data_IF_370582881045
#
_entry.id   IF_370582881045
#
_cell.length_a   1.000
_cell.length_b   1.000
_cell.length_c   1.000
_cell.angle_alpha   90.00
_cell.angle_beta   90.00
_cell.angle_gamma   90.00
#
_symmetry.space_group_name_H-M   'P 1'
#
loop_
_entity.id
_entity.type
_entity.pdbx_description
1 polymer ?
2 non-polymer ?
3 water ?
#
# COMPACT_ATOMS: atom_id res chain seq x y z
N UNK A 1 3.46 -30.75 11.75
CA UNK A 1 2.81 -29.45 11.84
C UNK A 1 3.66 -28.35 11.22
N UNK A 2 3.03 -27.47 10.45
CA UNK A 2 3.73 -26.38 9.78
C UNK A 2 3.53 -25.06 10.51
N UNK A 3 4.58 -24.57 11.15
CA UNK A 3 4.54 -23.30 11.84
C UNK A 3 5.06 -22.18 10.96
N UNK A 4 4.15 -21.43 10.35
CA UNK A 4 4.52 -20.39 9.40
C UNK A 4 4.53 -19.00 10.02
N UNK A 5 5.29 -18.10 9.43
CA UNK A 5 5.42 -16.74 9.95
C UNK A 5 4.99 -15.71 8.90
N UNK A 6 4.35 -14.64 9.36
CA UNK A 6 3.97 -13.55 8.48
C UNK A 6 4.38 -12.20 9.07
N UNK A 7 5.20 -11.46 8.32
CA UNK A 7 5.66 -10.16 8.77
C UNK A 7 4.94 -9.03 8.05
N UNK A 8 4.84 -7.89 8.72
CA UNK A 8 4.18 -6.72 8.14
C UNK A 8 4.61 -5.44 8.85
N UNK A 9 4.53 -4.32 8.14
CA UNK A 9 4.89 -3.02 8.69
C UNK A 9 3.75 -2.48 9.57
N UNK A 10 2.52 -2.78 9.17
CA UNK A 10 1.34 -2.29 9.88
C UNK A 10 1.30 -2.76 11.32
N UNK A 11 0.72 -1.93 12.19
CA UNK A 11 0.58 -2.26 13.58
C UNK A 11 -0.65 -3.11 13.86
N UNK A 12 -0.79 -3.54 15.11
CA UNK A 12 -1.90 -4.42 15.50
C UNK A 12 -3.24 -3.69 15.56
N UNK A 13 -3.20 -2.37 15.43
CA UNK A 13 -4.42 -1.57 15.47
C UNK A 13 -5.01 -1.37 14.07
N UNK A 14 -4.24 -1.72 13.06
CA UNK A 14 -4.62 -1.45 11.68
C UNK A 14 -5.41 -2.59 11.04
N UNK A 15 -6.09 -2.28 9.95
CA UNK A 15 -6.92 -3.25 9.25
C UNK A 15 -6.12 -4.39 8.63
N UNK A 16 -4.86 -4.09 8.26
CA UNK A 16 -3.98 -5.10 7.68
C UNK A 16 -3.75 -6.24 8.66
N UNK A 17 -3.57 -5.90 9.93
CA UNK A 17 -3.36 -6.90 10.97
C UNK A 17 -4.63 -7.69 11.25
N UNK A 18 -5.77 -6.99 11.24
CA UNK A 18 -7.06 -7.64 11.50
C UNK A 18 -7.36 -8.69 10.45
N UNK A 19 -7.09 -8.35 9.19
CA UNK A 19 -7.31 -9.25 8.07
C UNK A 19 -6.30 -10.40 8.09
N UNK A 20 -5.11 -10.12 8.59
CA UNK A 20 -4.08 -11.14 8.72
C UNK A 20 -4.46 -12.15 9.80
N UNK A 21 -5.18 -11.69 10.81
CA UNK A 21 -5.69 -12.58 11.85
C UNK A 21 -6.72 -13.54 11.29
N UNK A 22 -7.55 -13.04 10.38
CA UNK A 22 -8.52 -13.88 9.69
C UNK A 22 -7.80 -14.88 8.81
N UNK A 23 -6.74 -14.43 8.16
CA UNK A 23 -5.92 -15.27 7.30
C UNK A 23 -5.34 -16.45 8.08
N UNK A 24 -4.77 -16.15 9.25
CA UNK A 24 -4.22 -17.18 10.13
C UNK A 24 -5.33 -18.09 10.66
N UNK A 25 -6.50 -17.52 10.89
CA UNK A 25 -7.64 -18.27 11.41
C UNK A 25 -8.15 -19.25 10.37
N UNK A 26 -8.24 -18.79 9.13
CA UNK A 26 -8.67 -19.64 8.01
C UNK A 26 -7.67 -20.77 7.76
N UNK A 27 -6.39 -20.45 7.86
CA UNK A 27 -5.33 -21.43 7.66
C UNK A 27 -5.43 -22.58 8.64
N UNK A 28 -5.57 -22.26 9.93
CA UNK A 28 -5.66 -23.28 10.97
C UNK A 28 -6.94 -24.09 10.85
N UNK A 29 -8.03 -23.44 10.48
CA UNK A 29 -9.32 -24.12 10.34
C UNK A 29 -9.32 -25.11 9.18
N UNK A 30 -8.91 -24.64 8.01
CA UNK A 30 -9.01 -25.42 6.79
C UNK A 30 -7.88 -26.45 6.66
N UNK A 31 -6.94 -26.44 7.60
CA UNK A 31 -5.84 -27.40 7.60
C UNK A 31 -5.93 -28.35 8.78
N UNK A 32 -6.97 -28.19 9.59
CA UNK A 32 -7.19 -29.01 10.78
C UNK A 32 -6.01 -28.93 11.75
N UNK A 33 -5.42 -27.74 11.87
CA UNK A 33 -4.37 -27.51 12.85
C UNK A 33 -2.97 -27.78 12.36
N UNK A 34 -2.85 -28.32 11.15
CA UNK A 34 -1.53 -28.59 10.57
C UNK A 34 -0.75 -27.31 10.31
N UNK A 35 -1.47 -26.27 9.91
CA UNK A 35 -0.86 -24.97 9.64
C UNK A 35 -1.23 -23.94 10.69
N UNK A 36 -0.22 -23.45 11.40
CA UNK A 36 -0.42 -22.37 12.37
C UNK A 36 0.44 -21.18 11.99
N UNK A 37 -0.20 -20.02 11.81
CA UNK A 37 0.50 -18.82 11.36
C UNK A 37 0.69 -17.81 12.49
N UNK A 38 1.95 -17.43 12.73
CA UNK A 38 2.26 -16.40 13.70
C UNK A 38 2.48 -15.07 12.99
N UNK A 39 1.87 -14.01 13.53
CA UNK A 39 1.96 -12.69 12.92
C UNK A 39 3.05 -11.84 13.58
N UNK A 40 3.84 -11.16 12.78
CA UNK A 40 4.91 -10.31 13.28
C UNK A 40 4.79 -8.90 12.73
N UNK A 41 3.95 -8.07 13.36
CA UNK A 41 3.62 -6.71 12.90
C UNK A 41 4.64 -5.65 13.32
N UNK A 42 4.34 -4.40 12.99
CA UNK A 42 5.16 -3.25 13.34
C UNK A 42 6.59 -3.34 12.81
N UNK A 43 6.77 -4.09 11.72
CA UNK A 43 8.06 -4.25 11.05
C UNK A 43 9.16 -4.72 12.00
N UNK A 44 8.83 -5.67 12.86
CA UNK A 44 9.79 -6.17 13.84
C UNK A 44 10.77 -7.17 13.23
N UNK A 45 10.55 -7.52 11.97
CA UNK A 45 11.40 -8.48 11.29
C UNK A 45 12.39 -7.82 10.35
N UNK A 46 12.04 -6.61 9.89
CA UNK A 46 12.88 -5.88 8.96
C UNK A 46 12.53 -4.42 8.89
N UNK A 47 13.33 -3.66 8.13
CA UNK A 47 13.14 -2.22 8.01
C UNK A 47 11.78 -1.86 7.42
N UNK A 48 11.42 -2.55 6.33
CA UNK A 48 10.16 -2.26 5.65
C UNK A 48 9.66 -3.45 4.84
N UNK A 49 8.73 -3.18 3.93
CA UNK A 49 8.17 -4.21 3.06
C UNK A 49 9.23 -4.81 2.14
N UNK A 50 10.17 -3.98 1.69
CA UNK A 50 11.24 -4.42 0.80
C UNK A 50 12.13 -5.45 1.48
N UNK A 51 12.38 -5.24 2.78
CA UNK A 51 13.22 -6.16 3.54
C UNK A 51 12.52 -7.49 3.75
N UNK A 52 11.22 -7.44 4.00
CA UNK A 52 10.45 -8.64 4.27
C UNK A 52 10.14 -9.43 3.00
N UNK A 53 10.02 -8.73 1.89
CA UNK A 53 9.84 -9.38 0.60
C UNK A 53 11.09 -10.15 0.20
N UNK A 54 12.24 -9.61 0.59
CA UNK A 54 13.52 -10.26 0.31
C UNK A 54 13.66 -11.52 1.16
N UNK A 55 13.03 -11.50 2.32
CA UNK A 55 13.05 -12.65 3.23
C UNK A 55 12.20 -13.80 2.71
N UNK A 56 11.18 -13.46 1.90
CA UNK A 56 10.34 -14.48 1.28
C UNK A 56 11.10 -15.24 0.20
N UNK A 57 11.96 -14.54 -0.52
CA UNK A 57 12.75 -15.14 -1.59
C UNK A 57 13.70 -16.20 -1.04
N UNK A 58 14.27 -15.92 0.13
CA UNK A 58 15.18 -16.85 0.77
C UNK A 58 14.46 -17.95 1.53
N UNK A 59 13.15 -17.78 1.70
CA UNK A 59 12.34 -18.78 2.39
C UNK A 59 12.33 -18.62 3.90
N UNK A 60 13.05 -17.62 4.40
CA UNK A 60 13.12 -17.37 5.83
C UNK A 60 11.78 -16.89 6.37
N UNK A 61 11.06 -16.14 5.55
CA UNK A 61 9.73 -15.66 5.91
C UNK A 61 8.69 -16.23 4.94
N UNK A 62 7.55 -16.65 5.48
CA UNK A 62 6.54 -17.33 4.68
C UNK A 62 5.58 -16.36 3.98
N UNK A 63 5.02 -15.42 4.73
CA UNK A 63 4.05 -14.48 4.17
C UNK A 63 4.42 -13.02 4.46
N UNK A 64 3.93 -12.13 3.62
CA UNK A 64 4.08 -10.68 3.83
C UNK A 64 3.14 -9.88 2.94
N UNK A 65 3.04 -8.58 3.21
CA UNK A 65 2.21 -7.69 2.41
C UNK A 65 3.05 -6.86 1.45
N UNK A 66 2.41 -6.41 0.36
CA UNK A 66 3.06 -5.55 -0.62
C UNK A 66 2.06 -4.93 -1.58
N UNK A 67 2.26 -3.66 -1.92
CA UNK A 67 1.49 -3.03 -2.97
C UNK A 67 2.05 -3.48 -4.32
N UNK A 68 1.20 -3.48 -5.35
CA UNK A 68 1.63 -3.92 -6.67
C UNK A 68 2.70 -2.98 -7.23
N UNK A 69 2.51 -1.68 -7.00
CA UNK A 69 3.46 -0.68 -7.46
C UNK A 69 4.80 -0.74 -6.76
N UNK A 70 4.85 -1.45 -5.63
CA UNK A 70 6.08 -1.59 -4.86
C UNK A 70 7.07 -2.51 -5.57
N UNK A 71 6.56 -3.28 -6.54
CA UNK A 71 7.40 -4.18 -7.33
C UNK A 71 8.28 -3.41 -8.32
N UNK A 72 8.09 -2.09 -8.37
CA UNK A 72 8.89 -1.24 -9.25
C UNK A 72 10.35 -1.23 -8.85
N UNK A 73 10.61 -1.59 -7.59
CA UNK A 73 11.98 -1.70 -7.08
C UNK A 73 12.74 -2.79 -7.83
N UNK A 74 12.02 -3.86 -8.21
CA UNK A 74 12.63 -4.97 -8.94
C UNK A 74 12.31 -4.87 -10.43
N UNK A 75 11.08 -4.48 -10.75
CA UNK A 75 10.67 -4.32 -12.14
C UNK A 75 10.13 -2.91 -12.37
N UNK A 76 11.00 -1.99 -12.82
CA UNK A 76 10.73 -0.56 -12.97
C UNK A 76 9.41 -0.22 -13.67
N UNK A 77 8.98 -1.05 -14.61
CA UNK A 77 7.76 -0.79 -15.36
C UNK A 77 6.51 -0.93 -14.51
N UNK A 78 6.64 -1.59 -13.37
CA UNK A 78 5.52 -1.83 -12.47
C UNK A 78 5.14 -0.58 -11.68
N UNK A 79 5.87 0.52 -11.90
CA UNK A 79 5.62 1.76 -11.20
C UNK A 79 4.33 2.43 -11.67
N UNK A 80 3.84 1.99 -12.82
CA UNK A 80 2.61 2.53 -13.40
C UNK A 80 1.43 2.27 -12.46
N UNK A 81 1.51 1.21 -11.67
CA UNK A 81 0.44 0.85 -10.75
C UNK A 81 0.37 1.77 -9.53
N UNK A 82 1.38 2.62 -9.34
CA UNK A 82 1.41 3.51 -8.20
C UNK A 82 1.68 4.96 -8.58
N UNK A 83 1.62 5.25 -9.88
CA UNK A 83 1.74 6.63 -10.36
C UNK A 83 0.59 7.46 -9.79
N UNK A 84 0.89 8.67 -9.30
CA UNK A 84 -0.11 9.56 -8.71
C UNK A 84 -1.29 9.84 -9.65
N UNK A 85 -2.50 9.65 -9.15
CA UNK A 85 -3.74 9.89 -9.89
C UNK A 85 -3.88 9.03 -11.15
N UNK A 86 -3.18 7.90 -11.18
CA UNK A 86 -3.31 6.96 -12.28
C UNK A 86 -4.49 6.02 -12.06
N UNK A 87 -4.54 5.40 -10.88
CA UNK A 87 -5.63 4.49 -10.53
C UNK A 87 -6.80 5.26 -9.95
N UNK A 88 -7.98 5.07 -10.56
CA UNK A 88 -9.19 5.80 -10.18
C UNK A 88 -9.81 5.23 -8.91
N UNK A 89 -10.16 3.95 -8.95
CA UNK A 89 -10.75 3.27 -7.81
C UNK A 89 -10.23 1.84 -7.71
N UNK A 90 -10.80 1.06 -6.79
CA UNK A 90 -10.32 -0.31 -6.60
C UNK A 90 -10.77 -1.23 -7.73
N UNK A 91 -11.92 -0.93 -8.32
CA UNK A 91 -12.37 -1.70 -9.48
C UNK A 91 -11.41 -1.52 -10.64
N UNK A 92 -10.93 -0.29 -10.81
CA UNK A 92 -9.91 0.02 -11.80
C UNK A 92 -8.63 -0.73 -11.49
N UNK A 93 -8.27 -0.77 -10.21
CA UNK A 93 -7.06 -1.45 -9.75
C UNK A 93 -7.14 -2.96 -10.02
N UNK A 94 -8.31 -3.53 -9.74
CA UNK A 94 -8.54 -4.96 -9.96
C UNK A 94 -8.38 -5.33 -11.43
N UNK A 95 -8.90 -4.47 -12.31
CA UNK A 95 -8.79 -4.71 -13.74
C UNK A 95 -7.40 -4.36 -14.27
N UNK A 96 -6.74 -3.40 -13.64
CA UNK A 96 -5.42 -2.97 -14.06
C UNK A 96 -4.38 -4.08 -13.91
N UNK A 97 -4.48 -4.84 -12.83
CA UNK A 97 -3.54 -5.95 -12.59
C UNK A 97 -3.93 -7.20 -13.36
N UNK A 98 -5.10 -7.18 -13.99
CA UNK A 98 -5.55 -8.31 -14.80
C UNK A 98 -5.37 -8.06 -16.29
N UNK A 99 -4.70 -6.97 -16.63
CA UNK A 99 -4.27 -6.74 -18.01
C UNK A 99 -3.14 -7.71 -18.32
N UNK A 100 -2.74 -7.80 -19.59
CA UNK A 100 -1.61 -8.67 -19.95
C UNK A 100 -0.34 -8.18 -19.27
N UNK A 101 -0.25 -6.87 -19.06
CA UNK A 101 0.89 -6.27 -18.39
C UNK A 101 0.91 -6.66 -16.92
N UNK A 102 -0.25 -6.63 -16.29
CA UNK A 102 -0.37 -6.97 -14.89
C UNK A 102 -0.13 -8.44 -14.63
N UNK A 103 -0.65 -9.28 -15.52
CA UNK A 103 -0.49 -10.73 -15.40
C UNK A 103 0.96 -11.14 -15.67
N UNK A 104 1.63 -10.43 -16.56
CA UNK A 104 3.04 -10.69 -16.83
C UNK A 104 3.92 -10.30 -15.64
N UNK A 105 3.53 -9.24 -14.95
CA UNK A 105 4.26 -8.77 -13.78
C UNK A 105 4.27 -9.81 -12.66
N UNK A 106 3.08 -10.29 -12.30
CA UNK A 106 2.95 -11.31 -11.25
C UNK A 106 3.68 -12.58 -11.64
N UNK A 107 3.69 -12.88 -12.94
CA UNK A 107 4.38 -14.04 -13.48
C UNK A 107 5.90 -13.88 -13.33
N UNK A 108 6.38 -12.65 -13.52
CA UNK A 108 7.80 -12.36 -13.36
C UNK A 108 8.20 -12.35 -11.89
N UNK A 109 7.30 -11.88 -11.04
CA UNK A 109 7.53 -11.91 -9.60
C UNK A 109 7.71 -13.36 -9.13
N UNK A 110 6.90 -14.24 -9.70
CA UNK A 110 6.98 -15.67 -9.38
C UNK A 110 8.29 -16.28 -9.87
N UNK A 111 8.61 -16.03 -11.13
CA UNK A 111 9.77 -16.65 -11.77
C UNK A 111 11.11 -16.11 -11.27
N UNK A 112 11.17 -14.80 -11.02
CA UNK A 112 12.45 -14.15 -10.76
C UNK A 112 12.65 -13.67 -9.32
N UNK A 113 11.56 -13.55 -8.55
CA UNK A 113 11.68 -13.03 -7.19
C UNK A 113 11.19 -14.02 -6.13
N UNK A 114 10.81 -15.22 -6.57
CA UNK A 114 10.45 -16.28 -5.65
C UNK A 114 9.24 -16.00 -4.77
N UNK A 115 8.32 -15.18 -5.28
CA UNK A 115 7.11 -14.85 -4.54
C UNK A 115 5.87 -15.11 -5.37
N UNK A 116 4.83 -15.66 -4.75
CA UNK A 116 3.58 -15.91 -5.43
C UNK A 116 2.46 -15.02 -4.88
N UNK A 117 1.79 -14.30 -5.77
CA UNK A 117 0.66 -13.48 -5.39
C UNK A 117 -0.57 -14.35 -5.17
N UNK A 118 -1.08 -14.37 -3.95
CA UNK A 118 -2.22 -15.21 -3.60
C UNK A 118 -3.55 -14.48 -3.81
N UNK A 119 -3.62 -13.24 -3.35
CA UNK A 119 -4.85 -12.45 -3.46
C UNK A 119 -4.57 -10.96 -3.41
N UNK A 120 -5.52 -10.17 -3.91
CA UNK A 120 -5.38 -8.72 -3.91
C UNK A 120 -6.51 -8.07 -3.12
N UNK A 121 -6.15 -7.14 -2.23
CA UNK A 121 -7.12 -6.45 -1.42
C UNK A 121 -6.98 -4.94 -1.54
N UNK A 122 -8.05 -4.23 -1.21
CA UNK A 122 -8.03 -2.77 -1.18
C UNK A 122 -7.45 -2.28 0.14
N UNK A 123 -6.45 -1.40 0.05
CA UNK A 123 -5.78 -0.92 1.26
C UNK A 123 -5.91 0.59 1.41
N UNK A 124 -6.97 1.16 0.86
CA UNK A 124 -7.29 2.57 1.04
C UNK A 124 -6.65 3.50 0.04
N UNK A 125 -7.20 4.71 -0.05
CA UNK A 125 -6.65 5.75 -0.91
C UNK A 125 -6.00 6.81 -0.04
N UNK A 126 -4.78 7.21 -0.41
CA UNK A 126 -3.97 8.08 0.43
C UNK A 126 -4.44 9.54 0.40
N UNK A 127 -4.41 10.18 1.56
CA UNK A 127 -4.72 11.60 1.68
C UNK A 127 -3.54 12.34 2.30
N UNK A 128 -3.73 13.61 2.62
CA UNK A 128 -2.65 14.42 3.17
C UNK A 128 -3.07 15.15 4.45
N UNK A 129 -2.29 14.94 5.52
CA UNK A 129 -2.51 15.68 6.76
C UNK A 129 -1.41 16.71 6.97
N UNK A 130 -1.72 17.75 7.76
CA UNK A 130 -0.77 18.80 8.03
C UNK A 130 -1.16 19.61 9.26
N UNK A 131 -0.22 20.43 9.74
CA UNK A 131 -0.49 21.33 10.86
C UNK A 131 -1.03 22.67 10.36
N UNK A 132 -1.02 22.85 9.04
CA UNK A 132 -1.64 24.02 8.42
C UNK A 132 -2.60 23.58 7.32
N UNK A 133 -3.61 24.41 7.07
CA UNK A 133 -4.66 24.08 6.11
C UNK A 133 -4.13 24.03 4.67
N UNK A 134 -4.54 22.99 3.95
CA UNK A 134 -4.21 22.86 2.54
C UNK A 134 -5.47 22.98 1.70
N UNK A 135 -5.70 24.17 1.13
CA UNK A 135 -6.90 24.43 0.35
C UNK A 135 -6.56 24.68 -1.11
N UNK A 136 -5.26 24.68 -1.42
CA UNK A 136 -4.79 24.77 -2.80
C UNK A 136 -3.38 24.19 -2.90
N UNK A 137 -2.89 24.04 -4.13
CA UNK A 137 -1.58 23.44 -4.36
C UNK A 137 -0.45 24.31 -3.81
N UNK A 138 -0.71 25.61 -3.71
CA UNK A 138 0.31 26.56 -3.28
C UNK A 138 0.57 26.49 -1.77
N UNK A 139 -0.37 25.89 -1.04
CA UNK A 139 -0.27 25.80 0.42
C UNK A 139 0.69 24.71 0.88
N UNK A 140 1.03 23.80 -0.02
CA UNK A 140 1.97 22.72 0.30
C UNK A 140 3.42 23.11 0.00
N UNK A 141 3.63 24.34 -0.45
CA UNK A 141 4.97 24.81 -0.85
C UNK A 141 5.92 24.92 0.34
N UNK A 142 6.97 24.08 0.33
CA UNK A 142 8.00 24.16 1.34
C UNK A 142 7.71 23.42 2.63
N UNK A 143 6.55 22.80 2.72
CA UNK A 143 6.21 22.04 3.91
C UNK A 143 6.99 20.74 3.95
N UNK A 144 7.43 20.34 5.15
CA UNK A 144 8.14 19.10 5.31
C UNK A 144 7.17 17.93 5.36
N UNK A 145 6.89 17.36 4.19
CA UNK A 145 5.93 16.27 4.09
C UNK A 145 6.61 14.92 4.20
N UNK A 146 6.26 14.17 5.24
CA UNK A 146 6.80 12.83 5.42
C UNK A 146 6.24 11.90 4.36
N UNK A 147 7.12 11.09 3.79
CA UNK A 147 6.72 10.09 2.80
C UNK A 147 7.50 8.80 3.04
N UNK A 148 6.92 7.65 2.64
CA UNK A 148 7.69 6.41 2.70
C UNK A 148 8.79 6.41 1.64
N UNK A 149 9.77 5.51 1.79
CA UNK A 149 10.86 5.44 0.83
C UNK A 149 10.45 4.85 -0.50
N UNK A 150 9.52 5.51 -1.18
CA UNK A 150 9.04 5.06 -2.49
C UNK A 150 9.01 6.23 -3.47
N UNK A 151 9.46 5.97 -4.69
CA UNK A 151 9.63 7.02 -5.69
C UNK A 151 8.35 7.78 -6.01
N UNK A 152 7.22 7.06 -6.01
CA UNK A 152 5.93 7.66 -6.32
C UNK A 152 5.53 8.68 -5.24
N UNK A 153 5.71 8.29 -3.98
CA UNK A 153 5.39 9.17 -2.87
C UNK A 153 6.36 10.34 -2.78
N UNK A 154 7.63 10.07 -3.08
CA UNK A 154 8.65 11.10 -3.10
C UNK A 154 8.35 12.15 -4.17
N UNK A 155 7.87 11.67 -5.31
CA UNK A 155 7.52 12.53 -6.43
C UNK A 155 6.31 13.41 -6.10
N UNK A 156 5.33 12.81 -5.43
CA UNK A 156 4.15 13.54 -5.02
C UNK A 156 4.51 14.73 -4.14
N UNK A 157 5.43 14.50 -3.20
CA UNK A 157 5.88 15.56 -2.31
C UNK A 157 6.71 16.59 -3.06
N UNK A 158 7.54 16.13 -3.99
CA UNK A 158 8.42 17.03 -4.73
C UNK A 158 7.64 17.97 -5.66
N UNK A 159 6.70 17.42 -6.42
CA UNK A 159 5.99 18.20 -7.42
C UNK A 159 4.79 18.97 -6.86
N UNK A 160 4.59 18.87 -5.54
CA UNK A 160 3.65 19.75 -4.84
C UNK A 160 4.43 20.86 -4.15
N UNK A 161 5.72 20.95 -4.50
CA UNK A 161 6.65 21.90 -3.91
C UNK A 161 6.81 21.73 -2.40
N UNK A 162 6.47 20.55 -1.89
CA UNK A 162 6.75 20.21 -0.51
C UNK A 162 8.17 19.68 -0.41
N UNK A 163 8.68 19.54 0.81
CA UNK A 163 10.02 19.00 1.02
C UNK A 163 9.94 17.54 1.44
N UNK A 164 10.22 16.62 0.50
CA UNK A 164 10.14 15.17 0.75
C UNK A 164 11.02 14.75 1.92
N UNK A 165 10.40 14.25 2.97
CA UNK A 165 11.14 13.81 4.16
C UNK A 165 10.88 12.34 4.42
N UNK A 166 11.70 11.47 3.82
CA UNK A 166 11.55 10.02 3.97
C UNK A 166 11.97 9.52 5.34
N UNK A 167 11.11 8.71 5.96
CA UNK A 167 11.43 8.09 7.24
C UNK A 167 10.54 6.88 7.49
N UNK A 168 10.93 6.05 8.45
CA UNK A 168 10.20 4.81 8.75
C UNK A 168 8.79 5.10 9.23
N UNK A 169 7.90 4.14 9.01
CA UNK A 169 6.49 4.27 9.36
C UNK A 169 6.28 4.34 10.88
N UNK A 170 7.15 3.67 11.63
CA UNK A 170 7.03 3.61 13.08
C UNK A 170 7.45 4.92 13.75
N UNK A 171 8.18 5.74 13.01
CA UNK A 171 8.72 6.99 13.54
C UNK A 171 7.88 8.21 13.15
N UNK A 172 6.74 7.96 12.50
CA UNK A 172 5.91 9.04 11.96
C UNK A 172 5.20 9.86 13.03
N UNK A 173 4.59 9.18 14.00
CA UNK A 173 3.82 9.86 15.04
C UNK A 173 4.65 10.87 15.83
N UNK A 174 5.80 10.42 16.31
CA UNK A 174 6.71 11.28 17.08
C UNK A 174 7.17 12.48 16.26
N UNK A 175 7.45 12.24 14.98
CA UNK A 175 7.91 13.28 14.08
C UNK A 175 6.84 14.34 13.89
N UNK A 176 5.59 13.92 13.84
CA UNK A 176 4.46 14.83 13.73
C UNK A 176 4.21 15.55 15.05
N UNK A 177 4.39 14.83 16.15
CA UNK A 177 4.15 15.38 17.48
C UNK A 177 5.14 16.48 17.83
N UNK A 178 6.40 16.27 17.46
CA UNK A 178 7.46 17.22 17.76
C UNK A 178 7.62 18.26 16.65
N UNK A 179 6.72 18.20 15.68
CA UNK A 179 6.77 19.07 14.50
C UNK A 179 8.11 19.01 13.76
N UNK A 180 8.75 17.85 13.81
CA UNK A 180 9.96 17.62 13.02
C UNK A 180 9.58 17.70 11.54
N UNK A 181 8.44 17.12 11.20
CA UNK A 181 7.84 17.28 9.88
C UNK A 181 6.54 18.07 10.03
N UNK A 182 6.06 18.63 8.92
CA UNK A 182 4.85 19.44 8.96
C UNK A 182 3.59 18.60 8.69
N UNK A 183 3.79 17.44 8.09
CA UNK A 183 2.67 16.56 7.79
C UNK A 183 3.08 15.21 7.24
N UNK A 184 2.11 14.31 7.10
CA UNK A 184 2.36 12.99 6.53
C UNK A 184 1.36 12.70 5.41
N UNK A 185 1.33 11.46 4.97
CA UNK A 185 0.56 11.08 3.80
C UNK A 185 0.18 9.60 3.82
N UNK A 186 -1.10 9.32 4.02
CA UNK A 186 -1.60 7.96 4.21
C UNK A 186 -3.12 7.90 4.05
N UNK A 187 -3.66 6.69 3.81
CA UNK A 187 -5.13 6.51 3.77
C UNK A 187 -5.82 6.88 5.09
N UNK A 188 -7.11 7.13 5.03
CA UNK A 188 -7.88 7.53 6.21
C UNK A 188 -7.85 6.47 7.30
N UNK A 189 -7.91 5.21 6.91
CA UNK A 189 -7.90 4.10 7.85
C UNK A 189 -6.60 4.07 8.66
N UNK A 190 -5.49 4.29 7.97
CA UNK A 190 -4.18 4.33 8.63
C UNK A 190 -4.07 5.52 9.55
N UNK A 191 -4.62 6.66 9.12
CA UNK A 191 -4.59 7.89 9.91
C UNK A 191 -5.32 7.71 11.24
N UNK A 192 -6.43 6.98 11.21
CA UNK A 192 -7.20 6.71 12.43
C UNK A 192 -6.52 5.67 13.31
N UNK A 193 -6.10 4.55 12.69
CA UNK A 193 -5.52 3.45 13.43
C UNK A 193 -4.22 3.85 14.13
N UNK A 194 -3.39 4.63 13.44
CA UNK A 194 -2.14 5.09 14.01
C UNK A 194 -2.31 6.41 14.75
N UNK A 195 -3.56 6.88 14.78
CA UNK A 195 -3.93 8.09 15.53
C UNK A 195 -3.10 9.31 15.15
N UNK A 196 -2.89 9.49 13.86
CA UNK A 196 -2.17 10.65 13.36
C UNK A 196 -3.00 11.91 13.52
N UNK A 197 -4.32 11.74 13.63
CA UNK A 197 -5.22 12.88 13.78
C UNK A 197 -5.02 13.58 15.12
N UNK A 198 -4.48 12.85 16.09
CA UNK A 198 -4.20 13.42 17.42
C UNK A 198 -3.10 14.46 17.36
N UNK A 199 -2.28 14.40 16.31
CA UNK A 199 -1.15 15.33 16.18
C UNK A 199 -1.20 16.08 14.84
N UNK A 200 -2.35 16.03 14.18
CA UNK A 200 -2.54 16.74 12.91
C UNK A 200 -3.88 17.47 12.90
N UNK A 201 -3.82 18.80 12.87
CA UNK A 201 -5.04 19.61 12.94
C UNK A 201 -5.78 19.70 11.61
N UNK A 202 -5.16 19.23 10.53
CA UNK A 202 -5.79 19.37 9.22
C UNK A 202 -5.70 18.09 8.38
N UNK A 203 -6.64 17.95 7.48
CA UNK A 203 -6.71 16.80 6.58
C UNK A 203 -7.20 17.23 5.20
N UNK A 204 -6.37 16.99 4.18
CA UNK A 204 -6.71 17.36 2.82
C UNK A 204 -7.04 16.14 1.98
N UNK A 205 -8.24 16.12 1.41
CA UNK A 205 -8.66 15.00 0.56
C UNK A 205 -7.97 15.10 -0.79
N UNK A 206 -6.71 14.66 -0.83
CA UNK A 206 -5.91 14.79 -2.04
C UNK A 206 -6.12 13.64 -3.01
N UNK A 207 -6.41 12.45 -2.48
CA UNK A 207 -6.72 11.28 -3.29
C UNK A 207 -5.71 11.02 -4.40
N UNK A 208 -4.44 11.10 -4.06
CA UNK A 208 -3.36 11.06 -5.05
C UNK A 208 -2.92 9.63 -5.41
N UNK A 209 -2.82 8.77 -4.40
CA UNK A 209 -2.38 7.39 -4.65
C UNK A 209 -3.31 6.36 -4.00
N UNK A 210 -3.76 5.40 -4.79
CA UNK A 210 -4.56 4.29 -4.27
C UNK A 210 -3.66 3.11 -3.93
N UNK A 211 -3.80 2.59 -2.73
CA UNK A 211 -3.02 1.44 -2.30
C UNK A 211 -3.83 0.15 -2.34
N UNK A 212 -3.31 -0.85 -3.05
CA UNK A 212 -3.84 -2.20 -2.95
C UNK A 212 -2.94 -2.98 -2.00
N UNK A 213 -3.30 -4.22 -1.70
CA UNK A 213 -2.49 -5.04 -0.80
C UNK A 213 -2.43 -6.48 -1.30
N UNK A 214 -1.23 -6.95 -1.61
CA UNK A 214 -1.06 -8.30 -2.13
C UNK A 214 -0.64 -9.28 -1.03
N UNK A 215 -1.36 -10.40 -0.96
CA UNK A 215 -0.99 -11.47 -0.04
C UNK A 215 0.08 -12.34 -0.69
N UNK A 216 1.33 -12.11 -0.29
CA UNK A 216 2.46 -12.82 -0.89
C UNK A 216 2.88 -14.02 -0.07
N UNK A 217 3.26 -15.09 -0.77
CA UNK A 217 3.78 -16.28 -0.12
C UNK A 217 5.12 -16.67 -0.75
N UNK A 218 6.05 -17.14 0.07
CA UNK A 218 7.33 -17.62 -0.41
C UNK A 218 7.18 -18.85 -1.28
N UNK A 219 7.88 -18.88 -2.41
CA UNK A 219 7.87 -20.05 -3.30
C UNK A 219 8.42 -21.27 -2.58
N UNK A 220 9.44 -21.06 -1.75
CA UNK A 220 10.03 -22.13 -0.95
C UNK A 220 8.99 -22.68 0.02
N UNK A 221 8.22 -21.79 0.64
CA UNK A 221 7.18 -22.18 1.59
C UNK A 221 6.12 -23.06 0.93
N UNK A 222 5.66 -22.66 -0.24
CA UNK A 222 4.68 -23.44 -0.98
C UNK A 222 5.26 -24.80 -1.40
N UNK A 223 6.56 -24.84 -1.63
CA UNK A 223 7.23 -26.07 -2.02
C UNK A 223 7.38 -27.05 -0.86
N UNK A 224 7.31 -26.52 0.36
CA UNK A 224 7.46 -27.32 1.57
C UNK A 224 6.13 -27.91 2.02
N UNK A 225 5.05 -27.41 1.43
CA UNK A 225 3.71 -27.85 1.77
C UNK A 225 3.18 -28.89 0.80
N UNK A 226 2.38 -29.85 1.31
CA UNK A 226 1.63 -30.78 0.46
C UNK A 226 0.70 -30.02 -0.47
N UNK A 227 0.39 -30.59 -1.62
CA UNK A 227 -0.36 -29.90 -2.65
C UNK A 227 -1.75 -29.47 -2.18
N UNK A 228 -2.35 -30.28 -1.32
CA UNK A 228 -3.69 -29.95 -0.80
C UNK A 228 -3.63 -28.79 0.20
N UNK A 229 -2.50 -28.66 0.90
CA UNK A 229 -2.31 -27.55 1.84
C UNK A 229 -1.98 -26.25 1.10
N UNK A 230 -1.41 -26.39 -0.10
CA UNK A 230 -1.13 -25.22 -0.94
C UNK A 230 -2.44 -24.60 -1.40
N UNK A 231 -3.44 -25.45 -1.59
CA UNK A 231 -4.77 -24.99 -1.99
C UNK A 231 -5.46 -24.32 -0.82
N UNK A 232 -5.21 -24.83 0.37
CA UNK A 232 -5.73 -24.25 1.60
C UNK A 232 -5.18 -22.82 1.77
N UNK A 233 -3.88 -22.67 1.54
CA UNK A 233 -3.21 -21.38 1.62
C UNK A 233 -3.83 -20.37 0.65
N UNK A 234 -4.02 -20.81 -0.58
CA UNK A 234 -4.62 -19.97 -1.63
C UNK A 234 -6.03 -19.51 -1.25
N UNK A 235 -6.86 -20.45 -0.80
CA UNK A 235 -8.25 -20.15 -0.45
C UNK A 235 -8.34 -19.29 0.80
N UNK A 236 -7.43 -19.51 1.75
CA UNK A 236 -7.41 -18.74 2.98
C UNK A 236 -7.10 -17.26 2.72
N UNK A 237 -6.18 -17.03 1.78
CA UNK A 237 -5.78 -15.67 1.43
C UNK A 237 -6.92 -14.91 0.76
N UNK A 238 -7.67 -15.61 -0.08
CA UNK A 238 -8.79 -14.99 -0.81
C UNK A 238 -9.91 -14.60 0.14
N UNK A 239 -10.13 -15.41 1.17
CA UNK A 239 -11.12 -15.10 2.20
C UNK A 239 -10.70 -13.85 2.96
N UNK A 240 -9.43 -13.82 3.38
CA UNK A 240 -8.91 -12.70 4.15
C UNK A 240 -8.90 -11.42 3.31
N UNK A 241 -8.61 -11.55 2.02
CA UNK A 241 -8.53 -10.39 1.13
C UNK A 241 -9.88 -9.69 1.00
N UNK A 242 -10.96 -10.46 0.93
CA UNK A 242 -12.30 -9.89 0.88
C UNK A 242 -12.62 -9.13 2.17
N UNK A 243 -12.33 -9.78 3.29
CA UNK A 243 -12.47 -9.16 4.60
C UNK A 243 -11.59 -7.91 4.69
N UNK A 244 -10.36 -8.04 4.21
CA UNK A 244 -9.41 -6.94 4.13
C UNK A 244 -10.00 -5.76 3.36
N UNK A 245 -10.55 -6.05 2.19
CA UNK A 245 -11.13 -5.02 1.33
C UNK A 245 -12.33 -4.33 1.99
N UNK A 246 -13.21 -5.13 2.60
CA UNK A 246 -14.42 -4.59 3.22
C UNK A 246 -14.10 -3.66 4.40
N UNK A 247 -13.01 -3.95 5.11
CA UNK A 247 -12.61 -3.12 6.24
C UNK A 247 -12.32 -1.68 5.82
N UNK A 248 -11.47 -1.52 4.81
CA UNK A 248 -11.12 -0.19 4.33
C UNK A 248 -12.31 0.52 3.69
N UNK A 249 -13.16 -0.24 3.00
CA UNK A 249 -14.31 0.33 2.32
C UNK A 249 -15.33 0.89 3.29
N UNK A 250 -15.61 0.12 4.35
CA UNK A 250 -16.60 0.53 5.35
C UNK A 250 -16.16 1.77 6.10
N UNK A 251 -14.88 1.82 6.47
CA UNK A 251 -14.36 2.96 7.20
C UNK A 251 -14.40 4.24 6.37
N UNK A 252 -13.96 4.16 5.12
CA UNK A 252 -13.90 5.33 4.24
C UNK A 252 -15.28 5.94 3.99
N UNK A 253 -16.33 5.24 4.40
CA UNK A 253 -17.69 5.73 4.29
C UNK A 253 -18.06 6.72 5.39
N UNK A 254 -17.35 6.65 6.53
CA UNK A 254 -17.73 7.44 7.69
C UNK A 254 -16.55 8.02 8.46
N UNK A 255 -15.33 7.88 7.94
CA UNK A 255 -14.15 8.34 8.67
C UNK A 255 -14.01 9.85 8.68
N UNK A 256 -14.52 10.52 7.64
CA UNK A 256 -14.46 11.97 7.57
C UNK A 256 -15.30 12.60 8.68
N UNK A 257 -16.37 11.93 9.05
CA UNK A 257 -17.22 12.39 10.15
C UNK A 257 -16.50 12.23 11.48
N UNK A 258 -15.78 11.11 11.62
CA UNK A 258 -15.02 10.82 12.84
C UNK A 258 -13.95 11.87 13.09
N UNK A 259 -13.21 12.24 12.04
CA UNK A 259 -12.14 13.21 12.16
C UNK A 259 -12.65 14.61 12.47
N UNK A 260 -13.78 14.97 11.87
CA UNK A 260 -14.36 16.28 12.10
C UNK A 260 -14.87 16.42 13.53
N UNK A 261 -15.28 15.32 14.13
CA UNK A 261 -15.74 15.32 15.52
C UNK A 261 -14.56 15.47 16.47
N UNK A 262 -13.38 15.09 16.01
CA UNK A 262 -12.17 15.18 16.82
C UNK A 262 -11.50 16.53 16.67
N UNK A 263 -12.14 17.43 15.93
CA UNK A 263 -11.65 18.79 15.78
C UNK A 263 -10.71 18.97 14.60
N UNK A 264 -10.61 17.95 13.76
CA UNK A 264 -9.76 18.03 12.57
C UNK A 264 -10.50 18.74 11.43
N UNK A 265 -9.89 19.77 10.88
CA UNK A 265 -10.48 20.51 9.77
C UNK A 265 -10.16 19.81 8.45
N UNK A 266 -11.22 19.38 7.76
CA UNK A 266 -11.06 18.67 6.50
C UNK A 266 -11.25 19.60 5.31
N UNK A 267 -10.23 19.71 4.48
CA UNK A 267 -10.30 20.54 3.28
C UNK A 267 -10.37 19.66 2.04
N UNK A 268 -11.05 20.15 1.00
CA UNK A 268 -11.15 19.43 -0.26
C UNK A 268 -10.68 20.30 -1.42
N UNK A 269 -9.36 20.49 -1.56
CA UNK A 269 -8.81 21.37 -2.60
C UNK A 269 -9.05 20.84 -4.01
N UNK A 270 -9.12 21.75 -4.97
CA UNK A 270 -9.26 21.37 -6.37
C UNK A 270 -8.05 20.57 -6.84
N UNK A 271 -8.31 19.39 -7.40
CA UNK A 271 -7.24 18.43 -7.68
C UNK A 271 -6.69 18.49 -9.10
N UNK A 272 -7.23 19.37 -9.94
CA UNK A 272 -6.75 19.46 -11.31
C UNK A 272 -5.37 20.10 -11.35
N UNK A 273 -5.06 20.90 -10.33
CA UNK A 273 -3.73 21.47 -10.18
C UNK A 273 -2.77 20.39 -9.69
N UNK A 274 -3.26 19.52 -8.83
CA UNK A 274 -2.47 18.42 -8.30
C UNK A 274 -2.14 17.40 -9.39
N UNK A 275 -3.13 17.07 -10.21
CA UNK A 275 -2.93 16.13 -11.31
C UNK A 275 -1.96 16.66 -12.35
N UNK A 276 -2.08 17.96 -12.63
CA UNK A 276 -1.23 18.60 -13.63
C UNK A 276 0.22 18.68 -13.17
N UNK A 277 0.41 18.79 -11.85
CA UNK A 277 1.74 18.91 -11.28
C UNK A 277 2.51 17.60 -11.33
N UNK A 278 1.79 16.50 -11.52
CA UNK A 278 2.40 15.17 -11.50
C UNK A 278 2.88 14.74 -12.88
N UNK A 279 2.64 15.58 -13.89
CA UNK A 279 3.03 15.27 -15.26
C UNK A 279 4.53 15.02 -15.46
N UNK A 280 5.41 15.82 -14.83
CA UNK A 280 6.84 15.54 -15.04
C UNK A 280 7.28 14.17 -14.51
N UNK A 281 6.54 13.61 -13.56
CA UNK A 281 6.88 12.28 -13.06
C UNK A 281 6.42 11.21 -14.05
N UNK A 282 5.34 11.51 -14.77
CA UNK A 282 4.90 10.64 -15.86
C UNK A 282 5.93 10.65 -16.99
N UNK A 283 6.46 11.83 -17.29
CA UNK A 283 7.54 11.96 -18.26
C UNK A 283 8.77 11.21 -17.77
N UNK A 284 8.98 11.26 -16.46
CA UNK A 284 10.08 10.57 -15.82
C UNK A 284 9.96 9.05 -16.01
N UNK A 285 8.76 8.54 -15.76
CA UNK A 285 8.47 7.12 -15.88
C UNK A 285 8.62 6.65 -17.33
N UNK A 286 8.13 7.45 -18.27
CA UNK A 286 8.18 7.11 -19.69
C UNK A 286 9.62 7.10 -20.21
N UNK A 287 10.40 8.10 -19.82
CA UNK A 287 11.79 8.18 -20.27
C UNK A 287 12.64 7.04 -19.72
N UNK A 288 12.25 6.53 -18.55
CA UNK A 288 12.99 5.43 -17.93
C UNK A 288 12.60 4.08 -18.51
N UNK A 289 11.33 3.92 -18.84
CA UNK A 289 10.82 2.61 -19.28
C UNK A 289 10.54 2.52 -20.77
N UNK A 290 10.60 3.65 -21.47
CA UNK A 290 10.44 3.68 -22.91
C UNK A 290 9.06 3.26 -23.38
N UNK A 291 9.02 2.53 -24.49
CA UNK A 291 7.76 2.08 -25.09
C UNK A 291 6.99 1.14 -24.15
N UNK A 292 7.73 0.40 -23.33
CA UNK A 292 7.12 -0.50 -22.36
C UNK A 292 6.27 0.30 -21.36
N UNK A 293 6.79 1.44 -20.95
CA UNK A 293 6.09 2.32 -20.04
C UNK A 293 4.91 3.00 -20.70
N UNK A 294 5.08 3.42 -21.95
CA UNK A 294 4.02 4.07 -22.70
C UNK A 294 2.82 3.14 -22.88
N UNK A 295 3.11 1.92 -23.32
CA UNK A 295 2.06 0.92 -23.57
C UNK A 295 1.38 0.47 -22.29
N UNK A 296 2.13 0.46 -21.19
CA UNK A 296 1.59 0.08 -19.88
C UNK A 296 0.56 1.09 -19.41
N UNK A 297 0.88 2.37 -19.59
CA UNK A 297 -0.02 3.45 -19.23
C UNK A 297 -1.32 3.37 -20.03
N UNK A 298 -1.19 3.18 -21.34
CA UNK A 298 -2.34 3.11 -22.23
C UNK A 298 -3.21 1.87 -21.98
N UNK A 299 -2.58 0.82 -21.46
CA UNK A 299 -3.30 -0.42 -21.14
C UNK A 299 -4.12 -0.26 -19.86
N UNK A 300 -3.56 0.45 -18.90
CA UNK A 300 -4.24 0.67 -17.61
C UNK A 300 -5.26 1.80 -17.72
N UNK A 301 -4.97 2.79 -18.54
CA UNK A 301 -5.90 3.89 -18.78
C UNK A 301 -7.20 3.39 -19.42
N UNK A 302 -7.11 2.29 -20.17
CA UNK A 302 -8.24 1.77 -20.93
C UNK A 302 -9.31 1.15 -20.03
N UNK A 303 -8.90 0.62 -18.88
CA UNK A 303 -9.82 -0.12 -18.00
C UNK A 303 -10.30 0.70 -16.81
N UNK A 304 -10.29 2.02 -16.96
CA UNK A 304 -10.63 2.91 -15.85
C UNK A 304 -12.13 2.96 -15.60
N UNK A 305 -12.91 2.99 -16.68
CA UNK A 305 -14.38 3.04 -16.61
C UNK A 305 -14.88 4.17 -15.73
X LIG B 1 3.79 4.28 5.07
X LIG B 1 3.11 3.14 4.46
X LIG B 1 2.93 2.06 5.39
X LIG B 1 2.48 0.83 4.82
X LIG B 1 3.25 0.42 3.67
X LIG B 1 3.37 1.48 2.58
X LIG B 1 4.29 1.13 1.57
X LIG B 1 4.43 2.32 0.61
X LIG B 1 5.18 1.90 -0.61
X LIG B 1 3.29 -2.08 3.19
X LIG B 1 2.65 -3.27 2.58
X LIG B 1 2.63 -0.78 3.06
X LIG B 1 5.00 4.17 5.41
X LIG B 1 3.20 5.38 5.25
X LIG B 1 1.83 3.59 4.13
X LIG B 1 2.45 -0.21 5.82
X LIG B 1 3.76 2.77 3.22
X LIG B 1 5.54 0.87 2.14
X LIG B 1 3.19 2.74 0.25
X LIG B 1 4.59 0.97 -1.43
X LIG B 1 4.36 -2.20 3.79
#
# INVERSE_FOLDING_TARGET
KYNLKMGMTAGTSQNEYKAAEVFAKELKKRSNGEIELKLYPNAQLGKDDLAMMQQLEGGALDFTFAETGRFSTFFPEAEVFTLPYMIKDFNHMKKAVNTKFGKDLFKKVHDKKGMTVLAQAYNGTRQTTSNKAIKSLADMKGMKLRVPGAAANLAYAKYTEAAPTPMAFSEVYLALQTNAVDGQENPLSTIKAQKFYEVQKYLAMTNHILNDQLYLVSNITMEELPENLQKVVKESAEVAAEYHTKLFMDEEKSLKDFFKSKGVTITEPNLVDFKKAMKPFYDEYIKKNGKVGENAIKAIEAVRLEHHHHHH
SLB C1 C2 C3 C4 C5 C6 C7 C8 C9 C10 C11 N5 O1A O1B O2 O4 O6 O7 O8 O9 O10
#
